data_IF_090776358689
#
_entry.id   IF_090776358689
#
_cell.length_a   1.000
_cell.length_b   1.000
_cell.length_c   1.000
_cell.angle_alpha   90.00
_cell.angle_beta   90.00
_cell.angle_gamma   90.00
#
_symmetry.space_group_name_H-M   'P 1'
#
loop_
_entity.id
_entity.type
_entity.pdbx_description
1 polymer ?
#
# COMPACT_ATOMS: atom_id res chain seq x y z
N UNK A 1 -17.49 -18.23 7.79
CA UNK A 1 -16.27 -18.92 6.75
C UNK A 1 -15.58 -18.38 5.92
N UNK A 2 -14.65 -18.14 5.97
CA UNK A 2 -13.93 -18.06 4.62
C UNK A 2 -12.85 -18.43 4.39
N UNK A 3 -12.76 -18.75 3.23
CA UNK A 3 -11.70 -19.56 2.74
C UNK A 3 -10.36 -19.06 1.64
N UNK A 4 -9.15 -18.98 2.74
CA UNK A 4 -8.00 -18.06 2.44
C UNK A 4 -7.43 -18.88 1.15
N UNK A 5 -7.62 -20.16 1.14
CA UNK A 5 -6.51 -20.86 0.30
C UNK A 5 -7.66 -22.09 -0.13
N UNK A 6 -7.85 -22.09 -1.75
CA UNK A 6 -8.49 -23.94 -2.05
C UNK A 6 -7.42 -24.77 -1.96
N UNK A 7 -8.13 -26.52 -1.65
CA UNK A 7 -7.04 -27.15 -1.26
C UNK A 7 -6.14 -27.47 -2.72
N UNK A 8 -4.79 -27.16 -3.00
CA UNK A 8 -4.07 -27.46 -4.29
C UNK A 8 -3.69 -28.89 -4.11
N UNK A 9 -4.29 -30.05 -4.99
CA UNK A 9 -4.01 -31.48 -4.76
C UNK A 9 -2.21 -32.04 -4.19
N UNK A 10 -2.72 -32.15 -2.77
CA UNK A 10 -1.46 -32.84 -2.08
C UNK A 10 -1.14 -31.80 -0.85
N UNK A 11 -1.77 -30.40 -0.88
CA UNK A 11 -1.45 -30.19 0.56
C UNK A 11 -2.33 -30.32 1.48
N UNK A 12 -1.88 -30.68 2.89
CA UNK A 12 -2.94 -31.00 3.89
C UNK A 12 -3.25 -29.58 5.09
N UNK A 13 -3.14 -28.44 4.63
CA UNK A 13 -3.39 -27.43 5.38
C UNK A 13 -4.63 -26.67 4.63
N UNK A 14 -5.27 -26.01 6.00
CA UNK A 14 -6.69 -24.90 4.84
C UNK A 14 -6.85 -23.69 5.71
N UNK A 15 -6.44 -22.44 5.52
CA UNK A 15 -6.55 -21.29 6.18
C UNK A 15 -7.66 -20.80 6.04
N UNK A 16 -8.25 -20.41 7.45
CA UNK A 16 -9.55 -19.74 8.05
C UNK A 16 -9.58 -18.69 8.66
N UNK A 17 -10.36 -17.75 8.12
CA UNK A 17 -10.85 -16.87 9.22
C UNK A 17 -11.72 -17.12 10.08
N UNK A 18 -12.11 -16.26 11.55
CA UNK A 18 -12.89 -17.17 12.03
C UNK A 18 -13.59 -16.22 13.03
N UNK A 19 -14.46 -15.00 12.19
CA UNK A 19 -15.12 -13.92 13.44
C UNK A 19 -15.24 -14.10 14.89
N UNK A 20 -14.83 -13.14 15.28
CA UNK A 20 -14.97 -13.07 16.79
C UNK A 20 -15.84 -13.88 17.75
N UNK A 21 -17.59 -13.37 16.97
CA UNK A 21 -18.64 -14.32 17.75
C UNK A 21 -18.80 -15.88 17.26
N UNK A 22 -18.19 -16.05 16.16
CA UNK A 22 -17.48 -17.69 15.88
C UNK A 22 -16.59 -17.99 16.58
N UNK A 23 -15.80 -17.91 17.18
CA UNK A 23 -14.28 -18.32 17.56
C UNK A 23 -14.67 -19.31 18.78
N UNK A 24 -15.43 -19.39 19.65
CA UNK A 24 -15.63 -20.30 20.69
C UNK A 24 -16.54 -21.09 20.02
N UNK A 25 -17.43 -21.19 18.98
CA UNK A 25 -18.42 -22.47 18.07
C UNK A 25 -17.04 -23.39 17.47
N UNK A 26 -16.31 -22.20 16.49
CA UNK A 26 -15.29 -23.29 15.48
C UNK A 26 -13.94 -23.98 16.49
N UNK A 27 -13.80 -22.97 17.56
CA UNK A 27 -12.71 -23.84 18.30
C UNK A 27 -13.07 -25.21 19.13
N UNK A 28 -14.43 -25.12 19.51
CA UNK A 28 -15.25 -26.35 19.98
C UNK A 28 -15.69 -27.51 19.05
N UNK A 29 -15.87 -27.16 17.53
CA UNK A 29 -15.59 -28.00 16.55
C UNK A 29 -14.78 -28.50 15.70
N UNK A 30 -13.61 -27.89 15.87
CA UNK A 30 -11.95 -28.17 15.55
C UNK A 30 -11.58 -29.67 16.30
N UNK A 31 -11.61 -28.82 17.88
CA UNK A 31 -11.23 -29.40 19.25
C UNK A 31 -12.49 -31.30 19.09
N UNK A 32 -13.68 -31.39 18.64
CA UNK A 32 -14.94 -32.48 18.71
C UNK A 32 -14.34 -33.65 17.95
N UNK A 33 -13.75 -32.98 16.58
CA UNK A 33 -13.53 -33.39 15.32
C UNK A 33 -12.28 -34.26 15.06
N UNK A 34 -11.18 -33.56 16.16
CA UNK A 34 -9.81 -33.92 16.49
C UNK A 34 -8.59 -32.87 14.92
N UNK A 35 -9.34 -32.10 14.88
CA UNK A 35 -8.56 -31.39 13.52
C UNK A 35 -7.63 -30.37 14.57
N UNK A 36 -6.62 -30.90 14.20
CA UNK A 36 -5.28 -29.64 14.61
C UNK A 36 -5.30 -28.62 14.09
N UNK A 37 -5.36 -27.60 14.94
CA UNK A 37 -5.39 -25.68 14.43
C UNK A 37 -4.28 -25.12 15.37
N UNK A 38 -3.84 -24.10 14.53
CA UNK A 38 -2.97 -22.95 15.38
C UNK A 38 -3.38 -21.48 15.09
N UNK A 39 -3.64 -20.62 16.41
CA UNK A 39 -4.01 -19.31 15.94
C UNK A 39 -2.79 -18.34 15.32
N UNK A 40 -3.13 -17.96 14.21
CA UNK A 40 -1.98 -17.11 13.87
C UNK A 40 -1.98 -15.41 14.15
N UNK A 41 -2.97 -15.16 14.49
CA UNK A 41 -3.31 -13.64 14.59
C UNK A 41 -4.45 -12.72 15.46
N UNK A 42 -4.47 -12.42 16.68
CA UNK A 42 -5.16 -12.29 17.44
C UNK A 42 -6.12 -10.74 17.78
N UNK A 43 -5.28 -10.17 17.11
CA UNK A 43 -6.58 -8.77 17.48
C UNK A 43 -6.21 -7.65 16.18
N UNK A 44 -6.90 -7.12 15.92
CA UNK A 44 -7.13 -6.43 14.42
C UNK A 44 -7.78 -4.89 14.33
N UNK A 45 -7.10 -3.93 15.21
CA UNK A 45 -7.89 -2.48 15.47
C UNK A 45 -6.51 -1.51 15.30
N UNK A 46 -7.59 -0.97 13.69
CA UNK A 46 -6.18 0.10 12.93
C UNK A 46 -7.51 1.60 13.12
N UNK A 47 -8.70 1.30 13.28
CA UNK A 47 -9.91 2.77 13.17
C UNK A 47 -8.83 3.71 14.62
N UNK A 48 -9.09 3.08 15.80
CA UNK A 48 -8.87 4.49 16.77
C UNK A 48 -7.57 5.09 16.68
N UNK A 49 -6.92 4.69 15.58
CA UNK A 49 -5.34 5.16 15.72
C UNK A 49 -5.61 6.27 14.55
N UNK A 50 -6.06 6.13 13.73
CA UNK A 50 -6.45 7.35 12.71
C UNK A 50 -7.03 8.47 13.05
N UNK A 51 -7.76 8.43 14.49
CA UNK A 51 -8.61 9.34 15.07
C UNK A 51 -7.43 10.31 16.19
N UNK A 52 -6.79 9.66 15.98
CA UNK A 52 -5.62 10.55 17.03
C UNK A 52 -4.13 11.34 16.66
N UNK A 53 -4.26 10.78 14.96
CA UNK A 53 -3.19 11.11 14.02
C UNK A 53 -3.81 12.32 13.74
N UNK A 54 -4.50 12.64 13.18
CA UNK A 54 -5.42 14.16 13.18
C UNK A 54 -5.39 15.00 14.10
N UNK A 55 -5.90 14.54 15.65
CA UNK A 55 -5.61 15.27 16.89
C UNK A 55 -4.42 15.57 17.49
N UNK A 56 -3.42 15.03 16.44
CA UNK A 56 -2.10 15.26 17.47
C UNK A 56 -1.03 16.13 16.38
N UNK A 57 -1.37 16.62 14.78
CA UNK A 57 -0.81 17.60 14.15
C UNK A 57 -1.67 18.29 12.78
N UNK A 58 -2.29 19.23 13.64
CA UNK A 58 -3.36 19.82 12.43
C UNK A 58 -2.99 20.96 11.58
N UNK A 59 -1.47 21.68 11.86
CA UNK A 59 -0.80 22.34 11.57
C UNK A 59 -0.20 21.87 9.85
N UNK A 60 -0.41 19.91 9.80
CA UNK A 60 0.57 19.32 8.94
C UNK A 60 -0.28 18.46 8.03
N UNK A 61 -1.34 18.15 9.14
CA UNK A 61 -2.67 16.86 8.77
C UNK A 61 -4.20 16.95 8.68
N UNK A 62 -4.55 17.99 7.53
CA UNK A 62 -5.88 18.41 7.79
C UNK A 62 -6.67 16.81 7.00
N UNK A 63 -8.05 16.69 7.67
CA UNK A 63 -8.96 16.06 8.34
C UNK A 63 -10.13 15.59 7.32
N UNK A 64 -9.74 15.63 5.99
CA UNK A 64 -10.47 15.55 4.45
C UNK A 64 -9.95 14.18 4.07
N UNK A 65 -10.09 13.05 5.15
CA UNK A 65 -10.17 11.62 4.59
C UNK A 65 -8.83 11.35 4.08
N UNK A 66 -7.82 12.36 3.63
CA UNK A 66 -6.35 11.94 3.63
C UNK A 66 -5.51 12.88 4.09
N UNK A 67 -3.99 12.55 4.73
CA UNK A 67 -3.22 13.29 4.53
C UNK A 67 -2.56 14.19 3.68
N UNK A 68 -2.56 15.52 3.24
CA UNK A 68 -1.99 16.11 2.60
C UNK A 68 -0.95 16.69 3.13
N UNK A 69 0.47 16.65 2.88
CA UNK A 69 1.48 17.04 2.99
C UNK A 69 2.13 18.34 2.18
N UNK A 70 1.64 19.42 2.05
CA UNK A 70 2.33 20.68 1.72
C UNK A 70 2.52 21.07 2.26
N UNK A 71 3.74 22.30 1.90
CA UNK A 71 4.77 23.49 2.75
C UNK A 71 4.54 24.48 1.66
N UNK A 72 3.62 24.75 0.82
CA UNK A 72 3.38 25.72 -0.52
C UNK A 72 2.08 25.38 -1.36
N UNK A 73 0.94 26.33 -2.23
CA UNK A 73 0.23 25.61 -3.41
C UNK A 73 1.12 25.88 -4.66
N UNK A 74 -0.04 24.73 -5.39
CA UNK A 74 0.62 24.81 -6.68
C UNK A 74 1.83 23.64 -7.04
N UNK A 75 2.05 23.64 -6.29
CA UNK A 75 3.56 22.36 -6.58
C UNK A 75 3.26 21.14 -6.96
N UNK A 76 4.27 20.32 -7.69
CA UNK A 76 3.94 19.38 -8.22
C UNK A 76 4.06 18.87 -6.93
N UNK A 77 2.93 17.54 -7.42
CA UNK A 77 2.36 16.55 -6.27
C UNK A 77 2.78 14.98 -6.92
N UNK A 78 3.04 14.20 -5.92
CA UNK A 78 2.89 12.45 -5.80
C UNK A 78 1.80 12.21 -5.01
N UNK A 79 1.24 11.32 -6.02
CA UNK A 79 0.15 10.62 -5.00
C UNK A 79 0.68 9.39 -4.61
N UNK A 80 0.29 8.85 -2.99
CA UNK A 80 0.55 8.00 -2.81
C UNK A 80 -0.84 6.58 -2.41
N UNK A 81 -1.01 5.47 -2.46
CA UNK A 81 -2.22 5.23 -1.75
C UNK A 81 -1.85 3.67 -1.70
N UNK A 82 -2.69 3.41 -0.40
CA UNK A 82 -2.58 1.95 0.16
C UNK A 82 -4.51 1.33 0.36
N UNK A 83 -4.34 0.27 0.70
CA UNK A 83 -5.43 -0.38 1.13
C UNK A 83 -6.96 -0.26 -0.38
N UNK A 84 -5.99 -0.40 -1.77
CA UNK A 84 -7.20 -0.55 -2.61
C UNK A 84 -8.03 -1.84 -2.98
N UNK A 85 -7.13 -2.85 -2.20
CA UNK A 85 -7.60 -4.29 -2.13
C UNK A 85 -7.81 -4.57 -0.34
N UNK A 86 -9.24 -4.49 0.02
CA UNK A 86 -8.78 -4.31 1.59
C UNK A 86 -8.62 -5.60 2.83
N UNK A 87 -7.99 -6.52 1.96
CA UNK A 87 -7.47 -7.56 2.37
C UNK A 87 -5.64 -7.75 2.81
N UNK A 88 -5.47 -6.75 1.93
CA UNK A 88 -3.85 -6.37 2.52
C UNK A 88 -3.66 -5.75 3.49
N UNK A 89 -3.91 -6.19 4.58
CA UNK A 89 -3.60 -5.29 5.91
C UNK A 89 -2.38 -4.80 5.98
N UNK A 90 -1.45 -5.55 5.39
CA UNK A 90 0.43 -5.04 5.48
C UNK A 90 0.20 -3.35 5.03
N UNK A 91 -0.42 -3.42 3.87
CA UNK A 91 -0.45 -1.96 3.00
C UNK A 91 -1.22 -0.83 3.97
N UNK A 92 -2.21 -0.78 4.33
CA UNK A 92 -2.89 0.56 5.46
C UNK A 92 -2.12 0.23 6.56
N UNK A 93 -1.44 -0.81 7.27
CA UNK A 93 -0.39 -0.51 8.27
C UNK A 93 0.90 0.08 8.03
N UNK A 94 1.80 -0.57 6.37
CA UNK A 94 2.63 0.42 6.35
C UNK A 94 2.17 1.80 5.71
N UNK A 95 0.78 2.16 5.43
CA UNK A 95 1.27 3.33 5.23
C UNK A 95 0.40 3.85 6.40
N UNK A 96 -0.09 3.66 7.68
CA UNK A 96 0.28 4.42 8.92
C UNK A 96 1.37 4.55 9.41
N UNK A 97 2.32 3.51 8.91
CA UNK A 97 3.46 3.69 9.71
C UNK A 97 4.34 4.66 9.15
N UNK A 98 3.73 4.92 7.97
CA UNK A 98 4.63 6.00 6.98
C UNK A 98 3.97 7.32 6.77
N UNK A 99 2.86 7.30 7.44
CA UNK A 99 2.66 8.86 7.83
C UNK A 99 2.84 8.86 9.79
N UNK A 100 2.63 8.31 10.73
CA UNK A 100 3.21 8.28 11.64
C UNK A 100 3.72 7.10 12.36
N UNK A 101 5.14 7.47 12.91
CA UNK A 101 5.49 6.78 13.94
C UNK A 101 5.60 6.63 15.43
N UNK A 102 5.30 5.12 16.03
CA UNK A 102 4.56 5.34 17.82
C UNK A 102 5.52 5.55 18.52
N UNK A 103 4.97 6.15 19.63
CA UNK A 103 5.42 6.58 21.03
C UNK A 103 6.55 6.90 21.33
N UNK A 104 7.71 7.43 20.78
CA UNK A 104 8.92 8.02 21.41
C UNK A 104 9.50 8.59 19.89
N UNK A 105 9.08 9.05 18.72
CA UNK A 105 9.53 9.59 17.58
C UNK A 105 8.88 10.08 16.77
N UNK A 106 8.83 11.43 16.58
CA UNK A 106 7.12 11.57 15.89
C UNK A 106 7.57 11.17 14.13
N UNK A 107 6.39 11.10 13.17
CA UNK A 107 5.89 10.65 11.76
C UNK A 107 7.26 10.50 10.99
N UNK A 108 7.70 9.68 10.53
CA UNK A 108 8.46 9.96 9.15
C UNK A 108 9.00 11.42 8.05
N UNK A 109 7.45 11.64 7.99
CA UNK A 109 7.26 12.77 6.32
C UNK A 109 7.33 13.83 7.98
N UNK A 110 6.23 14.03 8.46
CA UNK A 110 6.30 15.49 9.81
C UNK A 110 7.21 15.36 10.70
N UNK A 111 7.81 14.37 11.04
CA UNK A 111 9.01 14.66 11.96
C UNK A 111 10.73 14.80 11.06
N UNK A 112 10.46 14.19 10.23
CA UNK A 112 12.23 14.11 9.50
C UNK A 112 12.33 15.45 9.06
N UNK A 113 11.05 16.27 8.28
CA UNK A 113 11.06 17.49 8.05
C UNK A 113 11.48 18.21 9.18
N UNK A 114 12.52 19.17 8.37
CA UNK A 114 13.07 20.19 9.08
C UNK A 114 14.47 19.03 10.16
N UNK A 115 14.70 18.01 9.81
CA UNK A 115 15.71 16.91 10.92
C UNK A 115 16.31 16.33 9.72
N UNK A 116 15.71 15.42 8.54
CA UNK A 116 16.59 14.99 7.40
C UNK A 116 16.30 15.97 6.21
N UNK A 117 17.70 15.94 5.72
CA UNK A 117 17.83 16.31 4.58
C UNK A 117 16.85 16.52 3.49
N UNK A 118 17.03 14.77 3.43
CA UNK A 118 16.22 14.89 2.43
C UNK A 118 14.58 14.78 2.03
N UNK A 119 14.23 14.21 3.19
CA UNK A 119 12.45 14.75 3.35
C UNK A 119 12.32 16.22 3.40
N UNK A 120 13.27 16.43 3.84
CA UNK A 120 13.28 18.16 3.98
C UNK A 120 13.25 18.48 3.00
N UNK A 121 14.31 18.34 1.39
CA UNK A 121 14.46 18.77 0.40
C UNK A 121 12.88 18.18 -0.27
N UNK A 122 12.36 16.90 0.10
CA UNK A 122 11.28 16.90 -0.88
C UNK A 122 9.89 17.34 -0.63
N UNK A 123 9.70 17.75 0.49
CA UNK A 123 8.54 18.36 0.91
C UNK A 123 8.49 19.93 0.83
N UNK A 124 9.48 20.34 0.45
CA UNK A 124 9.97 22.01 0.27
C UNK A 124 9.79 22.12 -1.58
N UNK A 125 9.61 21.36 -2.55
CA UNK A 125 9.88 21.10 -3.87
C UNK A 125 8.09 20.64 -4.13
N UNK A 126 7.55 19.47 -3.34
CA UNK A 126 6.81 18.70 -3.61
C UNK A 126 5.64 18.63 -2.80
N UNK A 127 4.11 18.54 -3.16
CA UNK A 127 3.29 18.16 -2.61
C UNK A 127 2.95 16.35 -2.34
N UNK A 128 2.51 15.79 -1.23
CA UNK A 128 2.96 14.11 -1.38
C UNK A 128 1.26 14.30 -0.49
N UNK A 129 0.03 13.89 -1.66
CA UNK A 129 -1.18 12.99 -1.07
C UNK A 129 -1.11 11.69 -0.89
N UNK A 130 -1.68 11.78 0.23
CA UNK A 130 -1.29 10.05 0.89
C UNK A 130 -2.85 9.56 1.30
N UNK A 131 -3.54 8.59 0.56
CA UNK A 131 -4.64 7.46 0.72
C UNK A 131 -4.24 6.34 1.63
N UNK A 132 -4.14 6.67 2.70
CA UNK A 132 -4.02 5.18 3.46
C UNK A 132 -5.40 4.18 3.12
N UNK A 133 -6.44 4.55 3.02
CA UNK A 133 -7.64 3.42 3.16
C UNK A 133 -8.30 3.55 2.01
N UNK A 134 -8.02 3.02 0.73
CA UNK A 134 -8.66 3.47 -0.79
C UNK A 134 -10.14 3.04 -0.60
N UNK A 135 -10.15 1.63 -0.20
CA UNK A 135 -11.30 0.92 0.14
C UNK A 135 -11.51 0.60 1.34
N UNK A 136 -12.29 1.81 2.30
CA UNK A 136 -13.04 1.86 3.87
C UNK A 136 -13.97 0.97 3.98
N UNK A 137 -14.98 0.53 3.14
CA UNK A 137 -16.15 -0.03 3.00
C UNK A 137 -15.50 -1.70 2.97
N UNK A 138 -14.38 -1.83 2.21
CA UNK A 138 -14.26 -2.87 1.91
C UNK A 138 -13.20 -3.66 3.34
N UNK A 139 -12.61 -2.90 3.55
CA UNK A 139 -11.79 -2.70 5.06
C UNK A 139 -12.31 -3.12 5.97
N UNK A 140 -13.22 -2.49 6.03
CA UNK A 140 -14.19 -2.39 7.32
C UNK A 140 -15.29 -4.05 7.15
N UNK A 141 -15.36 -4.55 5.96
CA UNK A 141 -15.62 -5.68 5.88
C UNK A 141 -14.93 -6.81 6.08
N UNK A 142 -14.03 -6.80 6.12
CA UNK A 142 -12.72 -7.64 6.30
C UNK A 142 -12.59 -7.92 8.06
N UNK A 143 -13.13 -6.85 8.28
CA UNK A 143 -13.52 -6.54 9.95
C UNK A 143 -15.03 -7.23 10.39
N UNK A 144 -15.83 -6.90 9.94
CA UNK A 144 -16.87 -6.72 10.67
C UNK A 144 -17.97 -7.28 9.50
N UNK A 145 -17.67 -7.99 8.32
CA UNK A 145 -18.86 -8.69 7.34
C UNK A 145 -19.78 -8.41 7.23
N UNK A 146 -20.20 -6.72 7.08
CA UNK A 146 -21.09 -6.03 6.19
C UNK A 146 -21.39 -5.93 4.89
N UNK A 147 -21.83 -6.19 3.90
CA UNK A 147 -22.16 -5.22 2.85
C UNK A 147 -21.03 -4.90 1.73
N UNK A 148 -21.43 -5.05 0.65
CA UNK A 148 -20.28 -5.53 -0.68
C UNK A 148 -20.89 -4.53 -2.35
N UNK A 149 -20.98 -3.33 -1.68
CA UNK A 149 -22.10 -3.42 -2.98
C UNK A 149 -22.56 -3.54 -3.57
N UNK A 150 -23.54 -2.77 -4.75
CA UNK A 150 -24.63 -3.51 -6.04
C UNK A 150 -23.52 -4.32 -7.51
N UNK A 151 -22.57 -3.68 -7.68
CA UNK A 151 -21.84 -4.44 -8.99
C UNK A 151 -20.47 -3.47 -9.10
N UNK A 152 -19.45 -4.11 -9.88
CA UNK A 152 -17.99 -3.95 -9.86
C UNK A 152 -17.96 -2.60 -10.46
N UNK A 153 -17.38 -1.33 -9.85
CA UNK A 153 -17.32 0.18 -10.20
C UNK A 153 -18.25 0.61 -9.16
N UNK A 154 -18.73 -0.03 -8.77
CA UNK A 154 -20.04 0.83 -8.09
C UNK A 154 -19.70 2.02 -6.90
N UNK A 155 -18.18 1.59 -6.69
CA UNK A 155 -17.90 2.24 -5.37
C UNK A 155 -17.16 4.12 -6.06
N UNK A 156 -17.73 4.80 -4.90
CA UNK A 156 -17.53 6.17 -5.24
C UNK A 156 -16.10 6.55 -5.07
N UNK A 157 -15.30 5.69 -4.68
CA UNK A 157 -13.79 6.14 -4.24
C UNK A 157 -12.43 6.14 -5.14
N UNK A 158 -12.90 5.54 -6.79
CA UNK A 158 -12.25 4.93 -7.66
C UNK A 158 -12.54 6.63 -8.26
N UNK A 159 -14.01 7.06 -8.16
CA UNK A 159 -14.16 8.15 -8.96
C UNK A 159 -13.66 8.91 -8.44
N UNK A 160 -13.54 9.09 -6.69
CA UNK A 160 -13.05 10.87 -6.13
C UNK A 160 -11.37 10.51 -6.63
N UNK A 161 -10.50 9.89 -6.28
CA UNK A 161 -9.22 9.66 -6.76
C UNK A 161 -8.85 10.32 -7.99
N UNK A 162 -10.03 9.63 -9.19
CA UNK A 162 -9.66 10.04 -10.80
C UNK A 162 -10.20 11.64 -11.14
N UNK A 163 -11.29 12.19 -10.25
CA UNK A 163 -11.55 13.63 -10.33
C UNK A 163 -10.52 14.67 -9.12
N UNK A 164 -10.32 13.78 -8.30
CA UNK A 164 -9.14 14.61 -7.16
C UNK A 164 -7.70 14.96 -8.43
N UNK A 165 -7.14 13.93 -8.80
CA UNK A 165 -5.95 13.73 -9.88
C UNK A 165 -6.15 14.66 -11.04
N UNK A 166 -7.21 14.73 -11.92
CA UNK A 166 -7.73 15.23 -12.86
C UNK A 166 -7.86 17.24 -12.23
N UNK A 167 -8.23 17.04 -11.22
CA UNK A 167 -8.71 18.37 -10.84
C UNK A 167 -7.14 19.40 -10.43
N UNK A 168 -6.50 18.56 -9.58
CA UNK A 168 -5.27 19.12 -9.45
C UNK A 168 -4.19 19.49 -10.66
N UNK A 169 -4.50 18.88 -11.46
CA UNK A 169 -3.61 18.80 -12.70
C UNK A 169 -2.25 19.00 -12.84
N UNK A 170 -1.52 19.11 -11.47
CA UNK A 170 0.19 19.13 -11.05
C UNK A 170 0.62 17.44 -10.32
N UNK A 171 0.15 16.41 -10.97
CA UNK A 171 0.63 15.34 -9.96
C UNK A 171 1.79 15.10 -11.54
N UNK A 172 3.16 14.27 -10.83
CA UNK A 172 3.91 13.51 -11.72
C UNK A 172 4.33 12.25 -11.23
N UNK A 173 3.50 11.72 -10.13
CA UNK A 173 4.26 10.62 -9.52
C UNK A 173 3.09 9.46 -8.77
N UNK A 174 2.90 8.77 -9.43
CA UNK A 174 1.47 8.06 -8.69
C UNK A 174 2.28 6.76 -8.01
N UNK A 175 2.13 5.84 -6.97
CA UNK A 175 3.06 4.88 -6.32
C UNK A 175 1.23 4.22 -5.36
N UNK A 176 0.94 3.23 -6.24
CA UNK A 176 -0.11 2.25 -5.63
C UNK A 176 0.58 1.10 -4.83
N UNK A 177 0.00 0.72 -3.36
CA UNK A 177 0.81 -0.10 -2.69
C UNK A 177 -0.27 -1.44 -2.38
N UNK A 178 0.44 -2.69 -2.87
CA UNK A 178 -0.41 -3.67 -2.88
C UNK A 178 0.64 -4.48 -1.87
N UNK A 179 -0.23 -5.66 -1.70
CA UNK A 179 0.55 -7.01 -1.20
C UNK A 179 -0.08 -8.33 -2.18
N UNK A 180 0.67 -9.16 -1.53
CA UNK A 180 1.82 -9.38 -1.68
C UNK A 180 2.51 -10.28 -2.89
N UNK A 181 4.37 -10.18 -2.82
CA UNK A 181 4.87 -11.20 -4.08
C UNK A 181 6.15 -10.71 -3.71
N UNK A 182 6.19 -9.45 -3.31
CA UNK A 182 7.83 -8.69 -3.60
C UNK A 182 7.96 -8.26 -4.35
N UNK A 183 7.24 -7.56 -4.93
CA UNK A 183 7.24 -7.39 -6.69
C UNK A 183 7.27 -5.53 -6.59
N UNK A 184 8.37 -4.99 -6.59
CA UNK A 184 8.43 -3.50 -8.12
C UNK A 184 8.22 -3.13 -9.44
N UNK A 185 6.97 -3.22 -9.39
CA UNK A 185 5.85 -2.88 -11.20
C UNK A 185 5.70 -1.77 -11.73
N UNK A 186 6.17 -1.18 -12.95
CA UNK A 186 6.04 -0.23 -13.54
C UNK A 186 4.87 -0.79 -15.29
N UNK A 187 4.41 0.35 -15.33
CA UNK A 187 3.55 0.09 -17.02
C UNK A 187 4.41 -0.27 -18.04
N UNK A 188 3.91 -1.27 -18.84
CA UNK A 188 2.06 -1.68 -18.79
C UNK A 188 1.85 -3.05 -18.16
N UNK A 189 1.18 -2.69 -17.78
CA UNK A 189 -0.21 -4.46 -17.60
C UNK A 189 -0.73 -5.05 -18.66
N UNK A 190 -1.71 -4.48 -19.26
CA UNK A 190 -2.30 -4.60 -20.79
C UNK A 190 -1.47 -4.71 -21.29
N UNK A 191 -0.41 -4.53 -21.90
CA UNK A 191 0.56 -4.77 -23.29
C UNK A 191 1.25 -4.77 -22.89
N UNK A 192 2.58 -6.14 -24.24
CA UNK A 192 3.76 -6.19 -24.05
C UNK A 192 4.71 -4.69 -25.23
N UNK A 193 3.58 -3.93 -25.43
CA UNK A 193 4.58 -2.59 -26.05
C UNK A 193 5.05 -2.02 -24.43
N UNK A 194 6.48 -1.56 -24.84
CA UNK A 194 6.74 -0.90 -23.54
C UNK A 194 6.44 0.58 -23.32
N UNK A 195 6.44 1.31 -22.32
CA UNK A 195 6.41 2.21 -21.98
C UNK A 195 7.68 3.53 -22.63
N UNK A 196 7.19 4.22 -23.40
CA UNK A 196 8.22 5.08 -24.03
C UNK A 196 9.36 5.50 -23.16
N UNK A 197 9.32 5.62 -21.95
CA UNK A 197 10.49 5.98 -20.74
C UNK A 197 10.94 4.57 -20.14
N UNK A 198 10.42 3.35 -20.73
CA UNK A 198 10.93 1.50 -19.62
C UNK A 198 12.20 1.99 -19.60
N UNK A 199 13.17 1.98 -20.10
CA UNK A 199 14.78 2.20 -19.48
C UNK A 199 14.77 3.14 -18.18
N UNK A 200 13.98 4.50 -18.61
CA UNK A 200 14.00 5.22 -16.69
C UNK A 200 13.76 4.71 -15.88
N UNK A 201 12.37 4.12 -16.15
CA UNK A 201 11.70 3.15 -15.13
C UNK A 201 12.29 2.15 -14.40
N UNK A 202 12.80 1.17 -14.88
CA UNK A 202 13.95 -0.13 -15.12
C UNK A 202 15.08 0.54 -14.21
N UNK A 203 15.77 1.24 -14.65
CA UNK A 203 16.72 2.04 -13.73
C UNK A 203 16.45 1.86 -12.20
N UNK A 204 15.31 3.21 -12.87
CA UNK A 204 14.90 3.45 -11.53
C UNK A 204 13.78 2.56 -10.61
N UNK A 205 13.22 1.66 -10.73
CA UNK A 205 13.05 0.18 -9.61
C UNK A 205 14.09 -0.37 -9.82
N UNK A 206 14.98 -0.53 -10.18
CA UNK A 206 16.40 -1.16 -9.63
C UNK A 206 17.16 -0.45 -8.44
N UNK A 207 17.00 0.89 -8.13
CA UNK A 207 17.62 1.50 -7.29
C UNK A 207 16.87 1.00 -6.53
N UNK A 208 15.68 1.78 -6.17
CA UNK A 208 14.55 1.49 -5.27
C UNK A 208 14.81 0.23 -4.86
N UNK A 209 14.53 -0.92 -5.24
CA UNK A 209 14.45 -2.57 -4.73
C UNK A 209 15.79 -2.48 -3.93
N UNK A 210 17.24 -2.21 -4.93
CA UNK A 210 18.55 -2.00 -3.97
C UNK A 210 18.52 -1.39 -3.04
N UNK A 211 18.03 -0.35 -2.51
CA UNK A 211 17.42 0.57 -1.45
C UNK A 211 16.84 0.05 -0.36
N UNK A 212 15.61 -0.76 -0.95
CA UNK A 212 14.97 -2.10 0.03
C UNK A 212 15.46 -2.76 0.63
N UNK A 213 16.51 -3.49 -0.20
CA UNK A 213 17.41 -4.68 -0.12
C UNK A 213 18.37 -4.18 1.27
N UNK A 214 18.50 -3.41 0.79
CA UNK A 214 19.94 -2.71 1.75
C UNK A 214 19.56 -3.25 3.48
N UNK A 215 18.34 -3.03 3.84
CA UNK A 215 17.76 -2.79 5.23
C UNK A 215 17.72 -4.16 5.90
N UNK A 216 17.20 -4.94 5.37
CA UNK A 216 16.67 -6.33 6.09
C UNK A 216 16.93 -7.52 4.41
N UNK A 217 17.74 -7.55 3.50
CA UNK A 217 18.12 -8.38 2.98
C UNK A 217 16.68 -9.05 2.12
N UNK A 218 15.73 -8.41 2.13
CA UNK A 218 14.34 -8.61 1.43
C UNK A 218 14.47 -8.34 -0.19
N UNK A 219 14.72 -9.67 -0.64
CA UNK A 219 14.68 -9.59 -2.44
C UNK A 219 13.53 -8.94 -3.38
N UNK A 220 13.20 -7.91 -3.50
CA UNK A 220 11.92 -8.04 -4.71
C UNK A 220 12.66 -8.04 -6.22
N UNK A 221 11.88 -8.94 -7.03
CA UNK A 221 11.50 -8.29 -8.27
C UNK A 221 10.95 -7.05 -9.09
N UNK A 222 11.30 -7.02 -10.00
CA UNK A 222 11.27 -5.47 -10.12
C UNK A 222 11.05 -5.70 -12.07
N UNK A 223 9.83 -4.89 -12.72
CA UNK A 223 10.14 -4.86 -14.25
C UNK A 223 8.40 -4.26 -14.93
N UNK A 224 8.47 -4.23 -16.22
CA UNK A 224 6.97 -3.75 -16.35
C UNK A 224 6.02 -5.45 -15.30
N UNK A 225 5.26 -4.87 -15.60
CA UNK A 225 3.99 -5.46 -15.21
C UNK A 225 3.86 -6.31 -15.89
N UNK A 226 3.25 -6.71 -17.33
CA UNK A 226 2.94 -7.67 -17.81
C UNK A 226 4.11 -8.37 -17.97
N UNK A 227 5.21 -8.19 -17.59
CA UNK A 227 6.85 -9.11 -17.66
C UNK A 227 6.94 -9.93 -16.19
N UNK A 228 6.29 -9.00 -15.40
CA UNK A 228 6.69 -9.28 -13.80
C UNK A 228 5.90 -10.43 -13.25
N UNK A 229 4.67 -10.29 -13.85
CA UNK A 229 3.41 -11.09 -12.94
C UNK A 229 2.50 -11.47 -14.05
N UNK A 230 1.33 -11.08 -14.67
CA UNK A 230 0.27 -11.53 -15.44
C UNK A 230 -0.31 -10.60 -16.09
N UNK A 231 -0.45 -10.57 -17.52
CA UNK A 231 -1.17 -9.23 -18.35
C UNK A 231 -2.85 -8.91 -17.52
N UNK A 232 -2.12 -7.96 -16.99
CA UNK A 232 -3.95 -7.49 -16.21
C UNK A 232 -3.69 -5.80 -16.79
N UNK A 233 -5.47 -5.61 -17.27
CA UNK A 233 -5.75 -4.25 -17.66
C UNK A 233 -6.60 -3.53 -16.55
N UNK A 234 -6.43 -2.53 -16.32
CA UNK A 234 -7.30 -1.60 -15.76
C UNK A 234 -6.47 -1.34 -14.26
N UNK A 235 -5.60 -1.49 -14.54
CA UNK A 235 -4.52 -0.96 -13.04
C UNK A 235 -4.19 0.24 -12.85
N UNK A 236 -4.09 0.31 -12.19
CA UNK A 236 -3.98 1.82 -11.33
C UNK A 236 -3.08 2.82 -11.95
N UNK A 237 -1.59 2.18 -11.79
CA UNK A 237 -0.21 2.79 -12.54
C UNK A 237 -0.61 2.86 -13.74
N UNK A 238 -1.57 1.69 -15.12
CA UNK A 238 -1.21 2.45 -16.36
C UNK A 238 -2.01 3.39 -16.78
N UNK A 239 -3.41 3.67 -15.80
CA UNK A 239 -4.09 4.81 -15.96
C UNK A 239 -3.50 6.03 -15.73
N UNK A 240 -2.47 6.14 -14.58
CA UNK A 240 -1.83 6.84 -14.08
C UNK A 240 -0.48 7.28 -15.52
N UNK A 241 0.31 6.72 -15.74
CA UNK A 241 0.97 6.76 -16.41
C UNK A 241 0.25 7.40 -17.81
N UNK A 242 -1.14 6.80 -18.44
CA UNK A 242 -1.49 6.93 -19.73
C UNK A 242 -2.36 8.74 -19.29
N UNK A 243 -2.41 9.02 -18.47
CA UNK A 243 -3.11 10.38 -17.83
C UNK A 243 -1.54 11.37 -17.47
N UNK A 244 -0.05 10.87 -17.58
CA UNK A 244 0.68 12.06 -18.00
C UNK A 244 1.22 11.93 -16.36
N UNK A 245 1.07 10.88 -15.62
CA UNK A 245 2.11 10.83 -13.96
C UNK A 245 3.05 9.86 -14.66
N UNK A 246 4.16 10.08 -15.09
CA UNK A 246 5.28 9.84 -15.76
C UNK A 246 6.11 8.70 -15.37
N UNK A 247 6.15 8.65 -13.76
CA UNK A 247 6.22 7.83 -12.99
C UNK A 247 5.42 6.74 -12.18
N UNK A 248 4.70 6.08 -12.71
CA UNK A 248 3.91 5.29 -11.77
C UNK A 248 4.20 3.72 -11.72
N UNK A 249 3.84 3.67 -10.15
CA UNK A 249 4.66 2.12 -9.79
C UNK A 249 3.92 1.50 -9.21
N UNK A 250 4.08 0.04 -8.94
CA UNK A 250 3.21 -0.80 -8.08
C UNK A 250 3.79 -1.73 -7.34
N UNK A 251 3.82 -1.56 -5.85
CA UNK A 251 4.38 -2.12 -4.79
C UNK A 251 3.64 -3.40 -4.82
N UNK A 252 4.34 -4.68 -4.63
CA UNK A 252 3.95 -5.86 -3.50
C UNK A 252 4.68 -5.95 -2.44
N UNK A 253 4.20 -5.71 -1.50
CA UNK A 253 4.59 -6.16 -0.35
C UNK A 253 5.34 -7.40 0.07
N UNK A 254 5.47 -7.38 1.24
CA UNK A 254 6.30 -8.90 1.92
C UNK A 254 4.54 -9.54 1.87
N UNK A 255 4.85 -10.77 2.09
CA UNK A 255 5.80 -12.09 1.85
C UNK A 255 5.41 -12.68 0.48
N UNK A 256 6.38 -13.66 0.25
CA UNK A 256 6.30 -14.38 -1.11
C UNK A 256 5.06 -15.69 -1.08
N UNK A 257 4.44 -15.45 -0.24
CA UNK A 257 3.00 -16.54 -0.07
C UNK A 257 3.45 -17.50 1.27
N UNK A 258 4.25 -17.28 2.23
CA UNK A 258 3.98 -18.03 3.19
C UNK A 258 2.91 -17.85 4.40
N UNK A 259 2.66 -16.41 4.24
CA UNK A 259 1.44 -15.62 5.26
C UNK A 259 0.55 -15.15 4.13
N UNK A 260 1.14 -14.70 3.00
CA UNK A 260 0.29 -13.91 2.26
C UNK A 260 -0.38 -12.75 2.79
N UNK A 261 -1.71 -12.75 3.29
CA UNK A 261 -2.57 -11.66 3.30
C UNK A 261 -2.17 -11.47 5.04
N UNK A 262 -1.99 -12.81 5.33
CA UNK A 262 -1.86 -12.79 6.80
C UNK A 262 -0.71 -12.60 7.96
N UNK A 263 0.39 -11.88 7.03
CA UNK A 263 1.81 -11.19 7.44
C UNK A 263 1.40 -11.09 9.09
N UNK A 264 2.45 -11.54 9.37
CA UNK A 264 2.47 -11.36 11.15
C UNK A 264 2.90 -9.78 11.45
N UNK A 265 1.99 -9.64 12.74
CA UNK A 265 2.36 -8.54 12.93
C UNK A 265 3.31 -7.61 13.65
N UNK A 266 4.51 -8.59 14.02
CA UNK A 266 5.47 -8.00 13.73
C UNK A 266 6.39 -8.27 12.46
N UNK A 267 6.03 -8.22 11.60
CA UNK A 267 6.79 -8.16 10.25
C UNK A 267 6.03 -6.45 10.10
N UNK A 268 5.06 -5.65 10.20
CA UNK A 268 4.67 -4.26 9.97
C UNK A 268 6.19 -3.75 10.05
N UNK A 269 6.05 -3.45 10.70
CA UNK A 269 7.80 -2.45 11.14
C UNK A 269 8.47 -2.66 10.14
N UNK A 270 9.34 -4.15 10.16
CA UNK A 270 10.59 -3.99 9.15
C UNK A 270 9.84 -3.77 7.84
N UNK A 271 8.54 -4.24 6.88
CA UNK A 271 7.81 -4.20 5.60
C UNK A 271 8.03 -2.48 5.92
N UNK A 272 7.35 -1.83 6.80
CA UNK A 272 6.97 -0.06 6.25
C UNK A 272 8.55 0.66 6.38
N UNK A 273 9.53 -0.11 6.88
CA UNK A 273 11.11 0.49 7.10
C UNK A 273 11.59 0.27 5.73
N UNK A 274 11.88 -0.78 5.33
CA UNK A 274 12.56 -1.33 3.92
C UNK A 274 11.52 -0.27 2.76
N UNK A 275 10.14 -0.47 2.85
CA UNK A 275 9.29 0.19 1.86
C UNK A 275 9.76 1.71 1.88
N UNK A 276 9.92 1.99 2.88
CA UNK A 276 9.93 3.31 3.28
C UNK A 276 11.60 4.02 2.45
N UNK A 277 12.45 3.45 2.16
CA UNK A 277 13.86 2.87 1.69
C UNK A 277 13.67 3.41 0.01
N UNK A 278 12.97 2.08 -0.38
CA UNK A 278 12.04 2.70 -1.97
C UNK A 278 11.46 3.91 -2.52
N UNK A 279 10.25 4.02 -1.42
CA UNK A 279 9.70 5.56 -1.76
C UNK A 279 10.38 6.40 -1.82
N UNK A 280 11.34 6.73 -1.04
CA UNK A 280 12.44 7.58 -0.93
C UNK A 280 13.47 7.92 -2.30
N UNK A 281 13.66 6.92 -2.29
CA UNK A 281 14.20 6.83 -4.31
C UNK A 281 13.31 7.25 -5.03
N UNK A 282 12.20 6.65 -5.22
CA UNK A 282 11.31 7.27 -5.99
C UNK A 282 11.06 8.72 -5.96
N UNK A 283 10.38 8.82 -4.63
CA UNK A 283 9.94 10.56 -4.47
C UNK A 283 11.48 11.29 -4.84
N UNK A 284 12.40 11.03 -4.55
CA UNK A 284 13.45 11.86 -4.53
C UNK A 284 14.43 11.81 -5.88
N UNK A 285 13.80 10.68 -7.00
CA UNK A 285 13.97 10.97 -8.36
C UNK A 285 13.12 11.59 -8.77
N UNK A 286 11.66 11.78 -8.79
CA UNK A 286 10.67 12.49 -8.90
C UNK A 286 10.75 14.40 -8.81
N UNK A 287 11.10 14.41 -7.72
CA UNK A 287 11.72 15.81 -7.16
C UNK A 287 12.65 16.52 -7.89
N UNK A 288 13.56 15.56 -8.49
CA UNK A 288 14.65 15.84 -9.21
C UNK A 288 14.22 15.79 -10.74
N UNK A 289 13.39 15.14 -11.27
CA UNK A 289 12.46 14.96 -12.67
C UNK A 289 11.58 15.55 -12.57
N UNK A 290 11.03 16.44 -12.05
CA UNK A 290 9.40 17.13 -12.59
C UNK A 290 8.68 16.98 -13.56
N UNK A 291 9.40 16.75 -14.57
CA UNK A 291 8.81 16.74 -16.55
C UNK A 291 7.48 15.76 -16.57
#
# INVERSE_FOLDING_TARGET
>A
MDLWREPVRGSRVMDLHVPLASLQQVKAFLEANGIQYEIMIADVQIYAWMDSLVAENPDLVSNQCRPDFSTGVGRPAIWLDTGIHAREWITPATGIWTAKKASTSPCMIVTEYGRDPSVTALLNKMDIFFEIVVNPDGYAFTHTSTYRGPFAHSESEVKSIVDFILGHGNFKAMITIHSYSQMLMYPYGYTDTPAPNADELHALAKRAVDALESLHGTKYTFGSWISTLYPASGTTADWGYKNGLRYSFTFELRDTGRYGFLLPANQIIPTAQETWLALMTLMGHVRDHPY
#
